data_IF_378245319432
#
_entry.id   IF_378245319432
#
_cell.length_a   1.000
_cell.length_b   1.000
_cell.length_c   1.000
_cell.angle_alpha   90.00
_cell.angle_beta   90.00
_cell.angle_gamma   90.00
#
_symmetry.space_group_name_H-M   'P 1'
#
loop_
_entity.id
_entity.type
_entity.pdbx_description
1 polymer ?
#
# COMPACT_ATOMS: atom_id res chain seq x y z
N UNK A 1 -16.36 -8.44 2.32
CA UNK A 1 -14.84 -8.61 2.49
C UNK A 1 -13.98 -7.76 1.19
N UNK A 2 -13.72 -7.00 1.44
CA UNK A 2 -13.19 -6.06 0.18
C UNK A 2 -12.23 -6.93 -0.82
N UNK A 3 -12.65 -6.44 -1.83
CA UNK A 3 -12.17 -7.19 -3.52
C UNK A 3 -10.43 -5.97 -3.30
N UNK A 4 -9.86 -5.21 -2.59
CA UNK A 4 -8.99 -4.87 -2.80
C UNK A 4 -8.33 -4.50 -1.39
N UNK A 5 -6.70 -4.75 -1.29
CA UNK A 5 -6.06 -3.97 -0.22
C UNK A 5 -5.47 -2.67 -0.38
N UNK A 6 -5.34 -1.30 0.50
CA UNK A 6 -4.83 -0.66 0.12
C UNK A 6 -3.41 -0.22 0.27
N UNK A 7 -2.46 0.53 -0.27
CA UNK A 7 -1.20 0.70 0.21
C UNK A 7 -0.49 1.92 0.24
N UNK A 8 -0.01 2.39 1.01
CA UNK A 8 0.82 3.75 0.68
C UNK A 8 1.95 3.79 0.93
N UNK A 9 2.46 4.73 -0.14
CA UNK A 9 4.01 5.21 0.31
C UNK A 9 4.19 6.52 0.35
N UNK A 10 4.96 6.63 1.46
CA UNK A 10 5.02 8.17 2.33
C UNK A 10 6.23 7.70 2.25
N UNK A 11 6.95 9.01 3.07
CA UNK A 11 8.17 9.91 3.64
C UNK A 11 8.15 10.34 4.68
N UNK A 12 8.92 10.18 6.05
CA UNK A 12 8.46 10.70 7.76
C UNK A 12 8.80 12.36 7.26
N UNK A 13 9.57 12.96 6.23
CA UNK A 13 9.45 14.75 6.81
C UNK A 13 8.49 15.08 5.71
N UNK A 14 7.56 14.48 4.73
CA UNK A 14 5.81 14.55 3.71
C UNK A 14 4.80 15.28 4.78
N UNK A 15 4.39 16.35 4.75
CA UNK A 15 3.53 16.82 5.76
C UNK A 15 1.79 16.34 5.12
N UNK A 16 1.83 16.36 3.77
CA UNK A 16 0.47 15.57 3.63
C UNK A 16 0.57 13.99 3.53
N UNK A 17 1.82 13.23 3.58
CA UNK A 17 2.02 11.79 4.20
C UNK A 17 1.34 11.33 5.17
N UNK A 18 1.70 12.83 6.72
CA UNK A 18 1.39 12.45 7.82
C UNK A 18 -0.45 12.73 7.48
N UNK A 19 -1.19 13.87 6.80
CA UNK A 19 -2.52 14.06 6.47
C UNK A 19 -3.28 13.00 6.23
N UNK A 20 -2.56 12.31 5.67
CA UNK A 20 -3.38 10.90 4.57
C UNK A 20 -3.07 9.93 5.67
N UNK A 21 -2.45 9.62 6.37
CA UNK A 21 -2.39 8.65 7.37
C UNK A 21 -3.35 8.80 8.35
N UNK A 22 -2.92 10.22 9.03
CA UNK A 22 -4.36 10.83 10.19
C UNK A 22 -5.68 10.57 9.13
N UNK A 23 -5.95 10.96 8.17
CA UNK A 23 -7.84 10.59 7.38
C UNK A 23 -7.60 9.14 7.03
N UNK A 24 -6.86 8.28 6.96
CA UNK A 24 -7.01 6.80 6.80
C UNK A 24 -7.21 6.10 8.52
N UNK A 25 -6.56 6.56 9.51
CA UNK A 25 -7.11 6.27 10.82
C UNK A 25 -8.04 6.42 11.28
N UNK A 26 -8.36 8.15 10.85
CA UNK A 26 -9.41 8.36 11.45
C UNK A 26 -10.98 8.03 11.20
N UNK A 27 -10.94 7.60 9.78
CA UNK A 27 -11.82 6.96 8.97
C UNK A 27 -11.95 4.99 9.16
N UNK A 28 -10.85 4.89 9.97
CA UNK A 28 -10.89 3.23 10.09
C UNK A 28 -10.53 2.34 8.63
N UNK A 29 -9.99 3.27 7.89
CA UNK A 29 -9.79 2.52 6.63
C UNK A 29 -8.07 1.87 6.92
N UNK A 30 -8.46 0.54 6.66
CA UNK A 30 -6.97 -0.67 6.53
C UNK A 30 -6.47 -0.23 5.72
N UNK A 31 -5.28 0.21 5.86
CA UNK A 31 -4.04 0.64 5.19
C UNK A 31 -2.23 -0.25 5.09
N UNK A 32 -1.37 -0.39 4.56
CA UNK A 32 -0.17 -0.83 4.84
C UNK A 32 0.57 0.63 4.21
N UNK A 33 1.29 1.12 5.20
CA UNK A 33 2.32 2.32 4.60
C UNK A 33 3.94 1.42 4.95
N UNK A 34 4.40 2.02 3.40
CA UNK A 34 5.75 1.85 2.96
C UNK A 34 6.12 3.61 3.36
N UNK A 35 7.35 3.53 4.02
CA UNK A 35 8.36 4.31 3.94
C UNK A 35 9.13 4.51 2.60
N UNK A 36 9.06 4.67 1.90
CA UNK A 36 10.18 4.93 1.03
C UNK A 36 11.82 5.42 0.87
N UNK A 37 11.71 6.16 1.91
CA UNK A 37 13.11 6.79 2.42
C UNK A 37 13.67 5.41 3.64
N UNK A 38 13.02 4.68 4.24
CA UNK A 38 14.07 3.83 4.50
C UNK A 38 13.95 2.35 4.45
N UNK A 39 12.97 1.89 2.81
CA UNK A 39 12.77 0.95 2.12
C UNK A 39 13.00 0.87 0.97
N UNK A 40 14.25 1.02 0.25
CA UNK A 40 14.94 1.34 -1.07
C UNK A 40 13.97 0.07 -2.43
N UNK A 41 13.94 -1.03 -1.62
CA UNK A 41 12.71 -1.88 -2.41
C UNK A 41 11.88 -1.23 -3.16
N UNK A 42 10.95 -0.56 -2.03
CA UNK A 42 9.89 -0.03 -1.68
C UNK A 42 9.76 1.20 -2.80
N UNK A 43 10.89 2.33 -2.92
CA UNK A 43 10.97 3.58 -3.61
C UNK A 43 10.50 3.03 -5.28
N UNK A 44 12.01 1.65 -5.41
CA UNK A 44 12.10 1.35 -6.64
C UNK A 44 10.68 0.39 -7.22
N UNK A 45 9.53 -0.10 -6.34
CA UNK A 45 8.43 -0.66 -6.36
C UNK A 45 7.39 0.88 -6.49
N UNK A 46 7.41 1.87 -5.69
CA UNK A 46 6.81 3.01 -6.61
C UNK A 46 7.14 3.46 -7.90
N UNK A 47 8.71 3.71 -8.25
CA UNK A 47 8.66 3.88 -9.35
C UNK A 47 8.18 2.58 -10.84
N UNK A 48 8.54 1.66 -10.64
CA UNK A 48 8.20 0.39 -11.62
C UNK A 48 6.81 0.64 -12.00
N UNK A 49 5.73 1.29 -10.72
CA UNK A 49 4.58 0.99 -10.79
C UNK A 49 3.90 2.21 -11.53
N UNK A 50 4.65 3.53 -11.06
CA UNK A 50 3.71 5.09 -11.02
C UNK A 50 4.73 6.08 -12.20
N UNK A 51 5.95 5.79 -12.69
CA UNK A 51 7.21 6.07 -13.42
C UNK A 51 7.80 7.52 -12.59
N UNK A 52 7.32 7.53 -11.65
CA UNK A 52 7.65 8.90 -10.54
C UNK A 52 8.13 8.23 -9.06
N UNK A 53 8.70 9.57 -8.18
CA UNK A 53 9.06 8.81 -6.76
C UNK A 53 8.51 9.79 -6.05
N UNK A 54 6.96 10.43 -6.55
CA UNK A 54 5.87 11.18 -6.08
C UNK A 54 5.16 10.58 -4.22
N UNK A 55 5.14 11.05 -3.68
CA UNK A 55 4.42 10.56 -2.56
C UNK A 55 3.78 12.27 -1.88
N UNK A 56 2.43 11.40 -0.99
CA UNK A 56 2.12 10.38 -1.12
C UNK A 56 1.19 9.70 -2.60
N UNK A 57 1.47 7.97 -2.33
CA UNK A 57 0.86 7.73 -3.16
C UNK A 57 0.21 6.49 -2.85
N UNK A 58 -1.25 6.17 -3.27
CA UNK A 58 -2.16 5.29 -3.04
C UNK A 58 -1.94 4.53 -4.09
N UNK A 59 -2.14 2.87 -3.60
CA UNK A 59 -2.17 1.77 -4.59
C UNK A 59 -3.04 1.09 -4.05
N UNK A 60 -4.13 0.88 -5.00
CA UNK A 60 -5.01 -0.72 -4.39
C UNK A 60 -4.87 -1.77 -5.32
N UNK A 61 -4.34 -2.82 -4.62
CA UNK A 61 -4.20 -4.08 -5.10
C UNK A 61 -5.41 -4.99 -5.02
N UNK A 62 -5.20 -5.79 -6.07
CA UNK A 62 -6.77 -6.92 -6.32
C UNK A 62 -5.95 -7.86 -5.29
N UNK A 63 -6.74 -8.33 -4.53
CA UNK A 63 -6.72 -9.85 -4.08
C UNK A 63 -6.95 -11.00 -4.70
N UNK A 64 -6.11 -11.86 -5.11
CA UNK A 64 -6.43 -12.99 -5.75
C UNK A 64 -6.95 -13.85 -5.15
N UNK A 65 -8.22 -14.39 -5.17
CA UNK A 65 -8.65 -15.12 -4.24
C UNK A 65 -8.94 -16.49 -5.12
N UNK A 66 -8.56 -16.58 -6.31
CA UNK A 66 -8.07 -17.60 -7.08
C UNK A 66 -7.17 -18.86 -6.47
N UNK A 67 -6.45 -18.89 -5.22
CA UNK A 67 -5.68 -19.88 -4.57
C UNK A 67 -6.02 -20.85 -3.73
N UNK A 68 -7.57 -20.61 -3.76
CA UNK A 68 -8.49 -21.95 -2.89
C UNK A 68 -8.84 -23.11 -3.90
N UNK A 69 -7.13 -23.49 -4.20
CA UNK A 69 -7.01 -25.16 -3.81
C UNK A 69 -6.56 -26.10 -4.04
N UNK A 70 -6.53 -27.38 -3.41
CA UNK A 70 -5.77 -28.58 -2.72
C UNK A 70 -5.41 -28.12 -1.27
N UNK A 71 -6.14 -28.03 -0.40
CA UNK A 71 -6.24 -28.91 0.77
C UNK A 71 -7.52 -29.18 1.30
N UNK A 72 -7.55 -30.35 0.81
CA UNK A 72 -8.08 -31.73 1.07
C UNK A 72 -7.65 -32.56 -0.15
N UNK A 73 -6.60 -32.86 -0.10
CA UNK A 73 -6.65 -34.37 -0.44
C UNK A 73 -5.71 -35.54 0.80
N UNK A 74 -5.69 -36.65 1.05
CA UNK A 74 -5.65 -37.11 1.96
C UNK A 74 -5.73 -37.02 3.43
#
# INVERSE_FOLDING_TARGET
>A
MGKYTLEIYTRPTCGDCQDLKRYLKEHELPFTGNDVEKEPDKEQELINKTGNRIVPTLVFRKKDYSKRKSLYWF
#
